data_IF_120799043262
#
_entry.id   IF_120799043262
#
_cell.length_a   1.000
_cell.length_b   1.000
_cell.length_c   1.000
_cell.angle_alpha   90.00
_cell.angle_beta   90.00
_cell.angle_gamma   90.00
#
_symmetry.space_group_name_H-M   'P 1'
#
loop_
_entity.id
_entity.type
_entity.pdbx_description
1 polymer ?
#
# COMPACT_ATOMS: atom_id res chain seq x y z
N UNK A 1 12.24 -3.38 23.88
CA UNK A 1 12.80 -3.73 22.62
C UNK A 1 13.02 -5.05 21.84
N UNK A 2 14.09 -5.72 22.44
CA UNK A 2 14.70 -6.79 22.36
C UNK A 2 13.47 -8.36 22.49
N UNK A 3 12.60 -8.31 23.22
CA UNK A 3 11.75 -9.35 23.30
C UNK A 3 10.60 -9.42 22.13
N UNK A 4 10.19 -8.13 21.48
CA UNK A 4 9.09 -8.28 20.22
C UNK A 4 10.18 -8.38 18.83
N UNK A 5 11.40 -7.97 18.92
CA UNK A 5 12.04 -8.10 17.50
C UNK A 5 12.76 -9.81 17.55
N UNK A 6 12.85 -10.42 18.57
CA UNK A 6 12.94 -11.73 18.24
C UNK A 6 11.61 -12.85 18.13
N UNK A 7 10.55 -12.02 18.60
CA UNK A 7 9.01 -12.92 18.28
C UNK A 7 8.97 -12.91 17.25
N UNK A 8 8.78 -11.44 16.30
CA UNK A 8 8.82 -10.84 15.17
C UNK A 8 9.71 -11.15 14.15
N UNK A 9 10.15 -12.00 13.83
CA UNK A 9 11.11 -12.64 12.71
C UNK A 9 10.32 -12.45 10.92
N UNK A 10 10.81 -12.32 10.56
CA UNK A 10 10.39 -12.09 8.83
C UNK A 10 10.86 -13.52 8.46
N UNK A 11 11.53 -14.93 9.14
CA UNK A 11 11.30 -15.44 8.54
C UNK A 11 10.51 -17.02 9.55
N UNK A 12 10.41 -16.53 10.69
CA UNK A 12 9.01 -16.70 11.29
C UNK A 12 7.99 -17.03 10.38
N UNK A 13 7.65 -15.99 10.22
CA UNK A 13 6.33 -14.93 9.48
C UNK A 13 6.23 -15.66 7.99
N UNK A 14 7.61 -15.94 7.03
CA UNK A 14 8.05 -16.70 5.80
C UNK A 14 7.48 -17.89 5.88
N UNK A 15 7.76 -18.67 7.12
CA UNK A 15 7.02 -19.64 7.14
C UNK A 15 5.95 -20.01 7.43
N UNK A 16 5.31 -19.43 8.25
CA UNK A 16 3.70 -19.16 8.38
C UNK A 16 3.04 -19.25 6.89
N UNK A 17 3.38 -18.27 6.66
CA UNK A 17 2.79 -17.70 5.00
C UNK A 17 2.75 -18.75 4.44
N UNK A 18 3.69 -19.69 3.96
CA UNK A 18 3.97 -20.77 3.24
C UNK A 18 3.03 -22.42 4.34
N UNK A 19 2.77 -22.21 5.31
CA UNK A 19 1.46 -23.27 5.91
C UNK A 19 0.48 -23.13 5.75
N UNK A 20 -0.35 -21.47 5.40
CA UNK A 20 -1.63 -21.14 5.57
C UNK A 20 -2.25 -21.41 4.23
N UNK A 21 -3.05 -21.80 3.99
CA UNK A 21 -4.01 -21.80 2.67
C UNK A 21 -4.80 -20.55 2.38
N UNK A 22 -4.73 -19.49 1.72
CA UNK A 22 -5.46 -18.28 1.63
C UNK A 22 -6.99 -18.52 2.03
N UNK A 23 -8.10 -17.90 2.51
CA UNK A 23 -9.42 -17.71 2.50
C UNK A 23 -9.94 -16.30 1.79
N UNK A 24 -11.04 -16.43 2.04
CA UNK A 24 -11.43 -14.91 1.44
C UNK A 24 -11.46 -14.28 2.40
N UNK A 25 -11.07 -13.87 3.48
CA UNK A 25 -11.12 -12.66 4.61
C UNK A 25 -9.85 -13.03 5.26
N UNK A 26 -9.22 -13.87 4.91
CA UNK A 26 -7.42 -13.94 5.42
C UNK A 26 -7.47 -14.10 7.12
N UNK A 27 -8.52 -14.78 7.77
CA UNK A 27 -9.01 -14.23 9.18
C UNK A 27 -7.63 -15.60 10.01
N UNK A 28 -7.75 -16.85 9.34
CA UNK A 28 -6.73 -17.86 9.87
C UNK A 28 -5.34 -16.90 10.09
N UNK A 29 -4.84 -16.53 8.87
CA UNK A 29 -3.81 -15.78 9.23
C UNK A 29 -3.74 -14.90 9.40
N UNK A 30 -4.58 -13.99 10.03
CA UNK A 30 -4.58 -13.17 11.05
C UNK A 30 -5.01 -13.34 12.74
N UNK A 31 -5.31 -14.90 12.90
CA UNK A 31 -5.04 -15.33 14.40
C UNK A 31 -4.08 -15.77 14.39
N UNK A 32 -2.95 -16.62 13.15
CA UNK A 32 -1.84 -17.27 13.17
C UNK A 32 -0.73 -16.15 13.74
N UNK A 33 -0.89 -15.06 13.32
CA UNK A 33 -0.10 -13.66 13.53
C UNK A 33 -0.16 -13.03 14.52
N UNK A 34 -1.20 -12.98 15.54
CA UNK A 34 -1.67 -13.04 16.62
C UNK A 34 -1.18 -14.01 17.80
N UNK A 35 -1.30 -15.11 17.23
CA UNK A 35 -0.64 -16.02 18.29
C UNK A 35 1.19 -15.74 18.55
N UNK A 36 1.52 -15.63 17.35
CA UNK A 36 3.28 -14.70 17.42
C UNK A 36 3.34 -13.95 18.25
N UNK A 37 2.77 -13.09 18.66
CA UNK A 37 2.51 -11.98 19.78
C UNK A 37 1.62 -11.72 20.40
N UNK A 38 1.40 -12.31 21.46
CA UNK A 38 0.18 -12.38 22.38
C UNK A 38 -0.09 -10.86 23.10
N UNK A 39 1.05 -10.38 23.35
CA UNK A 39 1.02 -9.37 24.06
C UNK A 39 1.07 -7.59 23.52
N UNK A 40 0.84 -8.33 22.18
CA UNK A 40 0.40 -6.52 21.01
C UNK A 40 -0.77 -6.86 20.11
N UNK A 41 -1.63 -6.00 20.10
CA UNK A 41 -2.62 -6.11 19.05
C UNK A 41 -2.33 -6.31 17.55
N UNK A 42 -2.53 -7.08 17.04
CA UNK A 42 -2.62 -7.51 15.93
C UNK A 42 -3.53 -6.64 14.55
N UNK A 43 -3.99 -5.93 13.86
CA UNK A 43 -4.76 -5.99 13.13
C UNK A 43 -4.28 -5.91 11.36
N UNK A 44 -5.59 -6.68 10.43
CA UNK A 44 -5.79 -6.42 9.08
C UNK A 44 -5.99 -4.71 8.75
N UNK A 45 -4.75 -4.10 8.64
CA UNK A 45 -5.23 -2.74 8.35
C UNK A 45 -5.67 -1.95 7.31
N UNK A 46 -5.12 -3.23 5.67
CA UNK A 46 -5.40 -2.60 4.55
C UNK A 46 -5.08 -3.49 3.74
N UNK A 47 -6.14 -4.37 2.87
CA UNK A 47 -5.89 -4.50 1.79
C UNK A 47 -5.48 -3.95 0.14
N UNK A 48 -4.69 -3.50 0.39
CA UNK A 48 -3.74 -3.29 -1.13
C UNK A 48 -4.57 -3.05 -2.32
N UNK A 49 -4.31 -2.40 -3.30
CA UNK A 49 -4.99 -2.66 -4.87
C UNK A 49 -4.29 -3.73 -5.58
N UNK A 50 -5.44 -4.39 -6.29
CA UNK A 50 -5.01 -5.43 -6.82
C UNK A 50 -3.77 -5.07 -8.22
N UNK A 51 -2.50 -6.13 -8.74
CA UNK A 51 -1.40 -5.89 -9.27
C UNK A 51 -1.51 -7.02 -10.04
N UNK A 52 -1.05 -6.86 -11.06
CA UNK A 52 -0.80 -8.16 -12.03
C UNK A 52 1.27 -8.85 -12.00
N UNK A 53 1.49 -9.69 -12.32
CA UNK A 53 3.02 -9.89 -12.65
C UNK A 53 2.73 -10.76 -13.96
N UNK A 54 3.49 -10.87 -14.75
CA UNK A 54 3.96 -12.11 -15.99
C UNK A 54 4.24 -13.53 -15.20
N UNK A 55 3.47 -14.91 -15.44
CA UNK A 55 3.70 -15.40 -14.72
C UNK A 55 4.66 -16.37 -15.64
N UNK A 56 4.14 -17.55 -15.79
CA UNK A 56 4.72 -19.16 -15.93
C UNK A 56 3.80 -19.34 -17.45
N UNK A 57 4.43 -20.84 -17.97
CA UNK A 57 3.94 -21.14 -19.14
C UNK A 57 2.88 -22.50 -18.90
N UNK A 58 1.81 -22.96 -18.90
CA UNK A 58 1.29 -23.65 -19.22
C UNK A 58 0.90 -24.40 -20.45
N UNK A 59 0.57 -25.82 -20.75
CA UNK A 59 -0.43 -26.40 -21.57
C UNK A 59 -1.70 -26.02 -21.66
N UNK A 60 -2.61 -26.57 -22.89
CA UNK A 60 -3.82 -26.25 -22.74
C UNK A 60 -4.37 -27.32 -22.04
N UNK A 61 -4.14 -28.14 -21.07
CA UNK A 61 -4.55 -28.79 -19.55
C UNK A 61 -4.32 -28.69 -18.60
N UNK A 62 -3.53 -27.31 -18.79
CA UNK A 62 -3.34 -26.44 -17.28
C UNK A 62 -2.08 -26.95 -16.73
N UNK A 63 -1.06 -28.24 -17.32
CA UNK A 63 -0.09 -28.98 -16.72
C UNK A 63 1.71 -27.97 -16.95
N UNK A 64 2.37 -27.33 -16.20
CA UNK A 64 3.27 -26.56 -15.60
C UNK A 64 4.08 -27.16 -16.68
N UNK A 65 4.71 -26.19 -17.94
CA UNK A 65 5.89 -25.97 -18.62
C UNK A 65 6.89 -25.44 -18.03
N UNK A 66 6.95 -24.04 -17.78
CA UNK A 66 7.90 -23.59 -17.07
C UNK A 66 7.44 -22.24 -16.10
N UNK A 67 8.11 -21.88 -14.74
CA UNK A 67 7.76 -21.25 -13.83
C UNK A 67 7.78 -19.64 -14.42
N UNK A 68 8.68 -18.92 -15.37
CA UNK A 68 8.82 -18.01 -15.79
C UNK A 68 9.21 -17.45 -16.99
N UNK A 69 8.02 -17.04 -17.67
CA UNK A 69 7.75 -16.80 -19.06
C UNK A 69 8.97 -16.14 -19.47
N UNK A 70 9.31 -15.15 -19.30
CA UNK A 70 10.64 -14.46 -19.67
C UNK A 70 11.85 -15.44 -19.83
N UNK A 71 12.25 -16.25 -18.75
CA UNK A 71 13.16 -16.91 -19.06
C UNK A 71 13.21 -18.00 -19.73
N UNK A 72 11.85 -18.86 -19.52
CA UNK A 72 11.56 -19.40 -20.73
C UNK A 72 11.82 -18.74 -22.13
N UNK A 73 11.20 -17.97 -22.35
CA UNK A 73 11.26 -17.21 -23.70
C UNK A 73 13.05 -17.06 -24.10
N UNK A 74 13.77 -16.34 -23.11
CA UNK A 74 15.26 -16.34 -23.63
C UNK A 74 15.92 -17.57 -23.94
N UNK A 75 15.37 -18.22 -22.55
CA UNK A 75 16.18 -19.65 -23.20
C UNK A 75 15.85 -20.71 -24.70
N UNK A 76 14.57 -20.83 -24.79
CA UNK A 76 13.82 -21.35 -26.25
C UNK A 76 13.93 -20.70 -26.81
N UNK A 77 14.41 -19.23 -27.10
CA UNK A 77 14.84 -18.30 -28.23
C UNK A 77 16.15 -18.63 -28.89
N UNK A 78 17.42 -19.23 -27.27
CA UNK A 78 18.30 -19.72 -27.71
C UNK A 78 18.88 -20.68 -28.40
N UNK A 79 17.38 -21.88 -28.46
CA UNK A 79 17.60 -23.33 -28.94
C UNK A 79 16.53 -23.33 -30.24
N UNK A 80 16.18 -22.19 -30.50
CA UNK A 80 15.64 -22.22 -31.63
C UNK A 80 16.58 -21.15 -32.61
N UNK A 81 17.97 -20.74 -32.10
CA UNK A 81 18.91 -20.84 -32.95
C UNK A 81 19.26 -19.28 -32.63
N UNK A 82 18.19 -18.67 -32.22
CA UNK A 82 17.91 -17.01 -32.26
C UNK A 82 16.77 -16.62 -33.30
N UNK A 83 15.92 -17.44 -33.60
CA UNK A 83 15.20 -17.22 -34.93
C UNK A 83 13.70 -17.14 -34.06
N UNK A 84 12.92 -16.34 -33.57
CA UNK A 84 11.94 -15.40 -33.22
C UNK A 84 10.71 -16.62 -34.76
N UNK A 85 11.23 -16.66 -35.74
CA UNK A 85 9.78 -17.83 -36.41
C UNK A 85 9.94 -18.99 -35.83
N UNK A 86 10.63 -18.95 -35.43
CA UNK A 86 11.14 -21.24 -35.05
C UNK A 86 10.59 -20.86 -33.67
N UNK A 87 10.68 -20.27 -32.83
CA UNK A 87 10.09 -19.77 -31.44
C UNK A 87 8.38 -19.61 -31.62
N UNK A 88 7.91 -18.73 -32.38
CA UNK A 88 6.63 -18.73 -33.07
C UNK A 88 6.19 -19.87 -32.83
N UNK A 89 6.46 -21.11 -34.10
CA UNK A 89 5.86 -22.17 -34.41
C UNK A 89 6.11 -23.03 -33.34
N UNK A 90 7.00 -22.98 -32.48
CA UNK A 90 7.10 -23.87 -31.82
C UNK A 90 5.94 -23.59 -30.97
N UNK A 91 5.65 -22.62 -30.16
CA UNK A 91 4.66 -22.37 -29.39
C UNK A 91 3.47 -22.71 -29.66
N UNK A 92 3.02 -22.39 -30.71
CA UNK A 92 1.21 -22.59 -31.49
C UNK A 92 1.52 -24.12 -31.69
N UNK A 93 2.57 -24.49 -32.09
CA UNK A 93 2.28 -26.02 -32.12
C UNK A 93 1.48 -26.67 -31.09
N UNK A 94 3.00 -26.38 -30.01
CA UNK A 94 2.30 -26.98 -28.41
C UNK A 94 0.96 -26.30 -27.72
N UNK A 95 0.76 -25.20 -28.86
CA UNK A 95 -0.50 -24.77 -27.99
C UNK A 95 -0.39 -23.85 -26.57
N UNK A 96 0.59 -23.66 -26.05
CA UNK A 96 1.34 -23.24 -25.33
C UNK A 96 0.29 -21.48 -24.60
N UNK A 97 0.02 -21.90 -23.53
CA UNK A 97 -0.64 -20.70 -22.51
C UNK A 97 0.26 -20.11 -21.86
N UNK A 98 0.17 -18.92 -21.97
CA UNK A 98 0.84 -17.84 -21.13
C UNK A 98 -0.01 -17.32 -20.08
N UNK A 99 0.52 -17.69 -18.54
CA UNK A 99 -0.31 -17.12 -17.31
C UNK A 99 -0.03 -16.09 -16.56
N UNK A 100 -0.70 -15.52 -15.67
CA UNK A 100 -0.19 -13.90 -15.37
C UNK A 100 -0.28 -14.26 -13.21
N UNK A 101 0.44 -13.95 -12.83
CA UNK A 101 0.05 -13.97 -11.33
C UNK A 101 -0.68 -12.66 -10.86
N UNK A 102 -1.94 -12.75 -10.38
CA UNK A 102 -2.33 -11.53 -9.47
C UNK A 102 -2.64 -11.25 -7.70
N UNK A 103 -2.61 -10.28 -7.40
CA UNK A 103 -2.33 -10.37 -5.94
C UNK A 103 -2.55 -8.77 -5.23
N UNK A 104 -2.95 -8.96 -3.88
CA UNK A 104 -2.86 -7.60 -3.25
C UNK A 104 -1.52 -8.28 -2.46
N UNK A 105 -1.52 -6.84 -1.69
CA UNK A 105 -0.87 -6.69 -0.30
C UNK A 105 -1.22 -6.90 0.60
N UNK A 106 -1.82 -7.93 1.43
CA UNK A 106 -2.54 -7.22 3.11
C UNK A 106 -1.82 -6.81 3.63
N UNK A 107 -1.93 -5.02 4.13
CA UNK A 107 -1.22 -4.39 4.95
C UNK A 107 -1.66 -4.86 6.77
N UNK A 108 -0.76 -5.77 7.40
CA UNK A 108 -0.70 -5.52 8.85
C UNK A 108 0.09 -4.86 9.91
N UNK A 109 -0.62 -4.41 10.79
CA UNK A 109 0.31 -3.62 11.88
C UNK A 109 -0.68 -4.15 12.97
N UNK A 110 0.81 -4.22 13.97
CA UNK A 110 1.40 -4.67 15.35
C UNK A 110 1.39 -3.16 16.08
N UNK A 111 0.53 -2.67 17.05
CA UNK A 111 0.85 -1.32 17.80
C UNK A 111 1.70 -1.33 18.67
N UNK A 112 3.04 -1.24 19.10
CA UNK A 112 3.95 -1.08 20.23
C UNK A 112 3.79 -0.17 21.01
N UNK A 113 3.27 1.16 20.89
CA UNK A 113 3.40 2.14 21.65
C UNK A 113 1.90 3.28 21.62
N UNK A 114 1.85 3.84 22.31
CA UNK A 114 0.50 5.35 21.62
C UNK A 114 1.17 6.66 21.20
N UNK A 115 2.59 6.59 20.77
CA UNK A 115 3.14 7.74 19.28
C UNK A 115 2.39 7.25 18.23
N UNK A 116 2.61 8.31 17.96
CA UNK A 116 2.16 7.95 16.09
C UNK A 116 3.09 7.12 15.43
N UNK A 117 4.33 6.83 15.58
CA UNK A 117 5.28 6.62 15.09
C UNK A 117 5.51 4.78 15.83
N UNK A 118 4.72 4.47 16.87
CA UNK A 118 4.86 3.48 17.60
C UNK A 118 3.91 2.28 16.97
N UNK A 119 4.21 1.91 16.19
CA UNK A 119 3.66 0.40 15.45
C UNK A 119 4.89 0.10 14.68
N UNK A 120 4.59 -1.61 14.40
CA UNK A 120 5.36 -2.30 13.53
C UNK A 120 4.64 -2.82 12.46
N UNK A 121 4.79 -2.76 10.78
CA UNK A 121 3.88 -2.82 9.98
C UNK A 121 4.50 -4.02 9.21
N UNK A 122 3.59 -4.93 8.78
CA UNK A 122 3.78 -6.76 7.96
C UNK A 122 3.48 -6.73 6.91
N UNK A 123 3.75 -6.58 5.83
CA UNK A 123 3.12 -6.88 4.33
C UNK A 123 3.31 -8.07 4.19
N UNK A 124 2.37 -8.59 3.35
CA UNK A 124 2.03 -10.20 3.36
C UNK A 124 1.43 -9.95 1.80
N UNK A 125 1.91 -10.14 0.77
CA UNK A 125 1.22 -10.87 -0.90
C UNK A 125 0.43 -12.30 -0.75
N UNK A 126 -0.92 -12.07 -0.95
CA UNK A 126 -1.69 -12.75 -1.37
C UNK A 126 -1.98 -13.02 -2.97
N UNK A 127 -1.43 -13.79 -3.09
CA UNK A 127 -1.05 -14.25 -5.02
C UNK A 127 -1.76 -15.00 -5.43
N UNK A 128 -2.21 -15.23 -6.22
CA UNK A 128 -2.80 -16.49 -6.99
C UNK A 128 -2.25 -16.40 -8.54
N UNK A 129 -2.24 -17.86 -9.44
CA UNK A 129 -2.06 -17.63 -10.85
C UNK A 129 -3.04 -18.02 -11.79
N UNK A 130 -3.63 -17.64 -12.91
CA UNK A 130 -4.15 -17.65 -13.19
C UNK A 130 -4.03 -17.99 -14.76
N UNK A 131 -4.39 -18.53 -16.04
CA UNK A 131 -4.23 -18.34 -17.53
C UNK A 131 -4.46 -16.90 -17.90
N UNK A 132 -4.11 -16.86 -18.95
CA UNK A 132 -4.04 -15.06 -19.00
C UNK A 132 -4.83 -15.05 -20.76
N UNK A 133 -3.88 -15.84 -21.49
CA UNK A 133 -3.60 -15.79 -23.28
C UNK A 133 -2.85 -17.11 -23.49
N UNK A 134 -3.10 -17.20 -24.93
CA UNK A 134 -2.13 -17.97 -25.59
C UNK A 134 -0.60 -17.13 -25.87
N UNK A 135 0.04 -18.36 -25.61
CA UNK A 135 1.25 -17.38 -25.39
C UNK A 135 1.71 -16.92 -27.16
N UNK A 136 0.86 -17.37 -28.06
CA UNK A 136 1.16 -17.02 -29.46
C UNK A 136 -0.14 -17.19 -30.16
N UNK A 137 -0.87 -15.56 -30.44
CA UNK A 137 -2.00 -15.46 -31.04
C UNK A 137 -1.58 -16.63 -32.68
N UNK A 138 -3.05 -17.13 -33.19
CA UNK A 138 -2.83 -17.58 -34.77
C UNK A 138 -3.08 -16.54 -35.78
N UNK A 139 -3.86 -15.19 -34.73
CA UNK A 139 -4.47 -13.99 -36.44
C UNK A 139 -3.33 -13.17 -36.17
N UNK A 140 -2.36 -12.70 -35.19
CA UNK A 140 -1.58 -11.70 -35.15
C UNK A 140 -0.62 -12.05 -33.90
N UNK A 141 0.61 -12.72 -34.51
CA UNK A 141 1.70 -13.15 -34.30
C UNK A 141 3.00 -12.04 -33.87
N UNK A 142 3.54 -12.12 -33.30
CA UNK A 142 4.25 -10.96 -32.54
C UNK A 142 5.62 -10.54 -33.34
N UNK A 143 6.08 -9.43 -33.38
CA UNK A 143 6.82 -8.74 -34.19
C UNK A 143 8.56 -8.95 -33.82
N UNK A 144 8.12 -9.16 -32.15
CA UNK A 144 9.73 -9.00 -31.62
C UNK A 144 9.59 -9.99 -30.63
N UNK A 145 10.65 -10.26 -29.29
CA UNK A 145 10.41 -10.74 -28.14
C UNK A 145 9.72 -9.97 -27.17
N UNK A 146 9.70 -8.61 -27.05
CA UNK A 146 8.69 -8.02 -26.41
C UNK A 146 7.17 -8.09 -26.12
N UNK A 147 7.01 -8.50 -27.56
CA UNK A 147 5.52 -8.69 -27.49
C UNK A 147 5.46 -9.51 -27.70
N UNK A 148 6.10 -10.73 -28.07
CA UNK A 148 6.02 -12.48 -27.32
C UNK A 148 5.90 -12.54 -26.12
N UNK A 149 6.59 -11.70 -25.09
CA UNK A 149 6.36 -11.49 -23.73
C UNK A 149 5.15 -10.67 -22.92
N UNK A 150 4.63 -9.70 -23.49
CA UNK A 150 4.25 -9.00 -22.94
C UNK A 150 3.28 -8.28 -24.19
N UNK A 151 2.47 -8.76 -25.00
CA UNK A 151 1.94 -8.16 -25.92
C UNK A 151 0.75 -7.00 -25.36
N UNK A 152 0.59 -6.04 -26.01
CA UNK A 152 -0.28 -4.95 -26.38
C UNK A 152 -1.86 -5.35 -26.14
N UNK A 153 -2.15 -6.17 -27.23
CA UNK A 153 -3.41 -6.74 -27.87
C UNK A 153 -3.54 -8.26 -27.03
N UNK A 154 -3.16 -8.90 -26.42
CA UNK A 154 -3.54 -10.18 -26.59
C UNK A 154 -4.68 -11.27 -26.98
N UNK A 155 -4.24 -12.31 -27.41
CA UNK A 155 -5.86 -13.77 -27.82
C UNK A 155 -5.93 -13.99 -26.04
N UNK A 156 -6.64 -13.66 -24.94
CA UNK A 156 -7.28 -13.73 -24.02
C UNK A 156 -8.15 -14.78 -23.99
N UNK A 157 -7.79 -16.05 -23.04
CA UNK A 157 -8.68 -16.96 -22.68
C UNK A 157 -9.91 -16.32 -22.00
N UNK A 158 -10.40 -17.56 -21.54
CA UNK A 158 -11.56 -18.04 -20.41
C UNK A 158 -10.16 -18.19 -19.49
N UNK A 159 -10.44 -17.64 -18.14
CA UNK A 159 -9.76 -17.32 -17.14
C UNK A 159 -9.55 -18.39 -15.91
N UNK A 160 -8.78 -19.21 -15.58
CA UNK A 160 -8.77 -20.39 -14.63
C UNK A 160 -7.77 -20.89 -13.60
N UNK A 161 -7.86 -20.97 -12.92
CA UNK A 161 -6.75 -20.71 -11.30
C UNK A 161 -5.77 -22.15 -11.63
N UNK A 162 -4.81 -21.74 -11.66
CA UNK A 162 -3.03 -22.14 -11.96
C UNK A 162 -2.99 -22.72 -10.35
N UNK A 163 -3.43 -23.69 -10.18
CA UNK A 163 -3.42 -24.53 -8.57
C UNK A 163 -3.76 -23.26 -7.72
N UNK A 164 -3.32 -23.50 -6.40
CA UNK A 164 -4.05 -22.24 -4.76
C UNK A 164 -3.34 -21.11 -5.44
N UNK A 165 -4.74 -20.47 -4.34
CA UNK A 165 -3.96 -19.15 -3.77
C UNK A 165 -2.73 -19.04 -3.19
N UNK A 166 -1.64 -18.28 -2.77
CA UNK A 166 -0.49 -18.47 -1.47
C UNK A 166 -0.15 -17.57 -0.54
N UNK A 167 0.16 -17.37 0.40
CA UNK A 167 0.91 -15.78 1.26
C UNK A 167 1.49 -15.96 0.64
N UNK A 168 2.87 -14.62 0.57
CA UNK A 168 4.42 -14.35 0.42
C UNK A 168 4.40 -13.52 1.29
N UNK A 169 5.33 -13.94 2.24
CA UNK A 169 6.48 -12.45 3.03
C UNK A 169 6.73 -11.59 2.53
N UNK A 170 6.56 -10.21 2.49
CA UNK A 170 7.28 -8.88 1.58
C UNK A 170 7.92 -8.45 2.72
N UNK A 171 7.71 -8.29 3.48
CA UNK A 171 8.66 -7.19 4.67
C UNK A 171 8.14 -6.88 6.10
N UNK A 172 8.67 -6.76 6.61
CA UNK A 172 8.53 -6.00 8.51
C UNK A 172 9.26 -4.29 8.59
N UNK A 173 8.41 -3.73 8.43
CA UNK A 173 9.03 -2.09 8.77
C UNK A 173 8.66 -1.94 10.53
N UNK A 174 9.56 -1.76 11.38
CA UNK A 174 9.51 -1.15 12.51
C UNK A 174 9.53 0.57 11.90
N UNK A 175 8.39 1.27 12.53
CA UNK A 175 7.68 2.88 11.85
C UNK A 175 8.85 3.67 12.48
N UNK A 176 8.93 3.40 13.75
CA UNK A 176 9.73 4.64 14.46
C UNK A 176 11.42 3.83 14.09
N UNK A 177 12.00 2.84 13.91
CA UNK A 177 13.13 3.02 13.46
C UNK A 177 13.63 3.23 12.21
N UNK A 178 12.54 2.80 11.22
CA UNK A 178 12.38 3.42 9.98
C UNK A 178 12.65 4.45 9.76
N UNK A 179 11.54 5.42 10.31
CA UNK A 179 11.95 6.92 10.36
C UNK A 179 13.23 7.73 10.58
N UNK A 180 13.48 7.40 11.79
CA UNK A 180 14.98 7.57 12.19
C UNK A 180 15.84 7.47 11.17
N UNK A 181 15.94 6.33 10.26
CA UNK A 181 16.80 5.99 9.38
C UNK A 181 16.46 6.83 8.48
N UNK A 182 15.20 7.09 7.62
CA UNK A 182 14.93 7.89 6.74
C UNK A 182 15.39 9.21 6.88
N UNK A 183 15.31 10.23 8.21
CA UNK A 183 15.91 11.07 8.49
C UNK A 183 16.88 11.12 8.13
N UNK A 184 17.45 10.66 8.72
CA UNK A 184 18.98 10.81 8.59
C UNK A 184 19.82 11.27 6.89
N UNK A 185 18.51 11.08 6.02
CA UNK A 185 18.87 11.42 4.55
C UNK A 185 18.45 12.72 4.52
N UNK A 186 17.46 13.15 5.13
CA UNK A 186 16.70 14.29 4.97
C UNK A 186 17.73 15.47 5.21
N UNK A 187 17.61 16.72 4.58
CA UNK A 187 18.34 18.03 5.34
C UNK A 187 17.06 18.40 6.04
N UNK A 188 15.81 18.43 5.65
CA UNK A 188 14.52 19.31 6.14
C UNK A 188 14.05 17.78 7.07
N UNK A 189 12.52 18.03 7.54
CA UNK A 189 12.00 17.29 8.71
C UNK A 189 11.28 16.24 7.34
N UNK A 190 11.36 15.43 7.12
CA UNK A 190 10.64 14.34 6.18
C UNK A 190 9.00 14.98 6.25
N UNK A 191 8.51 15.40 5.32
CA UNK A 191 6.87 15.28 5.48
C UNK A 191 6.18 14.01 6.64
N UNK A 192 6.50 12.87 6.18
CA UNK A 192 5.63 12.10 6.94
C UNK A 192 5.71 11.89 8.57
N UNK A 193 7.43 12.48 8.93
CA UNK A 193 7.29 12.53 10.27
C UNK A 193 6.96 13.87 10.98
N UNK A 194 6.69 14.56 10.30
CA UNK A 194 6.08 16.05 10.46
C UNK A 194 4.61 15.50 10.25
N UNK A 195 4.24 14.70 9.98
CA UNK A 195 2.87 14.59 9.98
C UNK A 195 2.59 13.45 11.45
N UNK A 196 3.45 13.01 11.89
CA UNK A 196 3.65 12.14 13.06
C UNK A 196 3.62 12.87 13.99
N UNK A 197 4.47 14.05 14.42
CA UNK A 197 4.78 14.89 14.84
C UNK A 197 3.29 15.45 15.21
N UNK A 198 2.78 16.15 14.70
CA UNK A 198 1.85 17.28 14.49
C UNK A 198 0.46 16.25 15.11
N UNK A 199 0.51 14.98 14.62
CA UNK A 199 -0.12 14.09 15.23
C UNK A 199 -0.18 13.65 16.49
N UNK A 200 1.04 13.23 17.05
CA UNK A 200 1.24 12.94 18.61
C UNK A 200 1.44 14.84 19.49
N UNK A 201 1.32 15.77 19.18
CA UNK A 201 0.85 16.68 19.82
C UNK A 201 -0.94 17.96 19.68
N UNK A 202 -1.07 17.15 18.60
CA UNK A 202 -2.68 17.37 18.48
C UNK A 202 -3.42 16.61 19.19
N UNK A 203 -5.03 16.82 19.33
CA UNK A 203 -6.41 16.07 19.92
C UNK A 203 -6.22 14.54 19.38
N UNK A 204 -5.41 14.74 18.01
CA UNK A 204 -6.13 13.46 17.67
C UNK A 204 -5.54 11.88 18.68
N UNK A 205 -4.38 12.24 19.18
CA UNK A 205 -3.46 11.28 19.81
C UNK A 205 -4.42 11.00 21.05
N UNK A 206 -5.31 11.68 21.95
CA UNK A 206 -5.79 12.02 23.29
C UNK A 206 -6.63 10.77 22.90
N UNK A 207 -7.13 10.69 21.80
CA UNK A 207 -8.41 9.68 21.12
C UNK A 207 -8.54 8.37 20.44
N UNK A 208 -7.23 8.31 19.84
CA UNK A 208 -6.89 7.91 18.47
C UNK A 208 -5.23 7.69 18.20
N UNK A 209 -5.31 5.75 17.87
CA UNK A 209 -3.74 5.56 17.61
C UNK A 209 -3.83 5.81 16.12
N UNK A 210 -3.00 6.36 15.93
CA UNK A 210 -2.40 6.85 14.23
C UNK A 210 -2.91 5.75 13.32
N UNK A 211 -1.95 4.42 14.08
CA UNK A 211 -2.00 2.94 12.87
C UNK A 211 -3.23 3.09 12.50
N UNK A 212 -4.64 2.94 13.48
CA UNK A 212 -6.05 2.36 13.41
C UNK A 212 -6.39 3.59 11.49
N UNK A 213 -6.14 4.07 11.22
CA UNK A 213 -6.65 4.80 10.52
C UNK A 213 -5.63 5.51 9.42
N UNK A 214 -4.01 5.28 9.36
CA UNK A 214 -3.09 5.55 8.51
C UNK A 214 -1.96 4.45 8.84
N UNK A 215 -1.63 4.06 7.63
CA UNK A 215 -0.24 3.11 7.57
C UNK A 215 0.96 3.93 6.78
N UNK A 216 2.26 3.19 6.98
CA UNK A 216 3.60 4.08 6.04
C UNK A 216 3.91 3.08 5.06
N UNK A 217 3.63 3.26 3.78
CA UNK A 217 4.22 2.96 2.30
C UNK A 217 5.79 3.36 2.05
N UNK A 218 6.50 3.09 2.12
CA UNK A 218 7.99 3.05 1.47
C UNK A 218 7.59 2.82 0.23
N UNK A 219 8.23 3.57 -0.64
CA UNK A 219 8.69 3.44 -1.95
C UNK A 219 10.19 3.44 -2.52
N UNK A 220 10.29 3.29 -3.89
CA UNK A 220 11.56 3.93 -4.02
C UNK A 220 11.41 4.60 -5.02
N UNK A 221 12.20 5.55 -5.69
CA UNK A 221 12.16 6.89 -6.14
C UNK A 221 13.55 7.28 -6.81
N UNK A 222 13.91 7.33 -8.10
CA UNK A 222 14.81 7.44 -8.95
C UNK A 222 15.02 9.23 -8.90
N UNK A 223 15.83 9.70 -8.63
CA UNK A 223 16.62 10.96 -7.96
C UNK A 223 17.22 11.47 -9.53
N UNK A 224 17.43 12.84 -9.49
CA UNK A 224 17.56 13.56 -10.38
C UNK A 224 18.52 12.85 -11.12
N UNK A 225 19.96 12.49 -10.77
CA UNK A 225 20.88 11.78 -11.09
C UNK A 225 20.96 10.10 -11.18
N UNK A 226 19.96 10.27 -11.22
CA UNK A 226 19.44 8.44 -11.38
C UNK A 226 19.61 7.26 -9.97
N UNK A 227 20.20 7.83 -9.11
CA UNK A 227 20.59 7.75 -7.52
C UNK A 227 19.15 6.79 -7.24
N UNK A 228 19.11 5.84 -6.41
CA UNK A 228 17.95 5.12 -6.20
C UNK A 228 17.29 5.77 -4.55
N UNK A 229 16.85 6.78 -4.14
CA UNK A 229 16.21 6.71 -2.82
C UNK A 229 14.88 6.10 -2.80
N UNK A 230 15.01 5.54 -1.14
CA UNK A 230 13.92 5.10 -0.82
C UNK A 230 13.18 6.58 0.05
N UNK A 231 11.53 6.27 -0.21
CA UNK A 231 11.11 6.88 0.35
C UNK A 231 10.06 6.85 1.23
N UNK A 232 9.40 7.68 2.32
CA UNK A 232 7.90 7.32 2.55
C UNK A 232 6.71 8.17 2.49
N UNK A 233 5.74 7.30 2.26
CA UNK A 233 4.30 8.00 2.37
C UNK A 233 3.27 7.31 3.51
N UNK A 234 2.87 8.34 3.98
CA UNK A 234 1.73 8.12 4.59
C UNK A 234 0.17 7.72 3.68
N UNK A 235 -0.42 6.95 4.21
CA UNK A 235 -1.61 6.21 3.53
C UNK A 235 -2.76 6.25 4.41
N UNK A 236 -4.03 6.71 4.13
CA UNK A 236 -4.75 6.56 4.71
C UNK A 236 -5.39 4.82 4.32
N UNK A 237 -5.95 4.01 5.61
CA UNK A 237 -6.43 3.02 5.50
C UNK A 237 -8.14 2.81 5.99
N UNK A 238 -8.53 3.76 6.03
CA UNK A 238 -10.19 4.03 6.50
C UNK A 238 -11.03 3.25 5.33
N UNK A 239 -11.66 2.33 5.60
CA UNK A 239 -12.85 1.60 4.22
C UNK A 239 -13.97 2.07 4.66
N UNK A 240 -14.22 3.12 5.52
CA UNK A 240 -15.50 3.71 5.70
C UNK A 240 -15.73 4.77 4.76
N UNK A 241 -16.87 4.80 4.82
CA UNK A 241 -17.58 5.63 3.52
C UNK A 241 -18.09 7.06 4.10
N UNK A 242 -16.31 7.71 4.45
CA UNK A 242 -16.13 9.21 5.08
C UNK A 242 -16.86 9.75 3.88
N UNK A 243 -18.12 10.95 3.96
CA UNK A 243 -17.86 11.52 3.29
C UNK A 243 -17.35 12.90 2.97
N UNK A 244 -17.33 13.48 1.53
CA UNK A 244 -16.59 14.27 1.79
C UNK A 244 -16.67 16.19 2.13
N UNK A 245 -15.72 16.42 3.10
CA UNK A 245 -16.53 17.95 3.68
C UNK A 245 -16.92 18.45 2.80
N UNK A 246 -18.12 19.53 3.48
CA UNK A 246 -19.10 20.62 2.79
C UNK A 246 -18.61 21.71 2.56
N UNK A 247 -18.55 22.21 1.48
CA UNK A 247 -17.87 23.64 0.86
C UNK A 247 -17.94 24.68 2.43
N UNK A 248 -16.90 25.32 2.81
CA UNK A 248 -16.65 25.63 3.90
C UNK A 248 -16.82 27.93 3.17
N UNK A 249 -16.91 27.44 2.05
CA UNK A 249 -17.17 29.03 1.65
C UNK A 249 -18.13 30.07 2.09
N UNK A 250 -17.88 31.15 2.86
CA UNK A 250 -18.98 32.02 3.64
C UNK A 250 -19.23 31.38 4.91
N UNK A 251 -18.68 30.19 5.46
CA UNK A 251 -19.33 29.93 6.74
C UNK A 251 -18.13 30.37 7.67
N UNK A 252 -18.18 30.95 9.21
CA UNK A 252 -18.02 31.28 10.07
C UNK A 252 -18.36 30.79 11.26
N UNK A 253 -16.99 30.50 12.59
CA UNK A 253 -17.53 30.97 14.19
C UNK A 253 -18.00 29.18 14.06
N UNK A 254 -19.76 29.31 14.89
CA UNK A 254 -20.19 28.18 14.82
C UNK A 254 -20.99 27.17 13.78
N UNK A 255 -21.31 27.74 12.67
CA UNK A 255 -21.33 27.21 11.58
C UNK A 255 -19.68 26.16 10.93
N UNK A 256 -18.93 26.93 10.97
CA UNK A 256 -17.38 26.36 10.62
C UNK A 256 -17.27 25.31 11.43
N UNK A 257 -17.23 25.61 13.04
CA UNK A 257 -16.88 24.24 14.47
C UNK A 257 -17.87 23.32 14.10
N UNK A 258 -18.88 23.56 13.69
CA UNK A 258 -20.06 22.19 13.49
C UNK A 258 -19.89 21.59 12.45
N UNK A 259 -19.37 21.73 11.43
CA UNK A 259 -19.00 21.31 9.84
C UNK A 259 -17.78 20.35 10.28
N UNK A 260 -16.55 20.89 10.60
CA UNK A 260 -15.46 20.35 11.47
C UNK A 260 -15.79 19.13 12.84
N UNK A 261 -16.13 19.53 13.65
CA UNK A 261 -17.32 18.63 14.45
C UNK A 261 -17.75 17.68 14.01
N UNK A 262 -18.48 17.48 12.76
CA UNK A 262 -19.30 16.55 12.03
C UNK A 262 -18.52 15.61 11.54
N UNK A 263 -17.19 16.07 10.44
CA UNK A 263 -16.04 15.51 10.15
C UNK A 263 -15.54 14.53 10.99
N UNK A 264 -14.94 14.88 12.29
CA UNK A 264 -14.38 14.34 12.99
C UNK A 264 -15.14 12.95 13.64
N UNK A 265 -16.39 13.63 13.92
CA UNK A 265 -17.07 12.09 14.00
C UNK A 265 -17.55 11.37 13.43
N UNK A 266 -17.47 11.34 12.35
CA UNK A 266 -17.42 10.65 11.15
C UNK A 266 -16.57 10.08 11.24
N UNK A 267 -15.00 10.17 11.24
CA UNK A 267 -13.44 9.29 11.23
C UNK A 267 -13.57 8.98 12.36
N UNK A 268 -13.93 9.03 13.50
CA UNK A 268 -13.75 8.65 14.87
C UNK A 268 -13.47 9.61 15.92
N UNK A 269 -12.56 10.96 15.51
CA UNK A 269 -11.24 11.63 16.36
C UNK A 269 -11.20 13.05 16.00
N UNK A 270 -11.22 13.69 16.86
CA UNK A 270 -10.98 14.68 17.16
C UNK A 270 -9.95 15.88 16.29
N UNK A 271 -10.33 17.12 15.55
CA UNK A 271 -9.01 16.82 14.60
C UNK A 271 -8.81 16.15 13.50
N UNK A 272 -9.43 15.41 13.34
CA UNK A 272 -9.62 14.58 12.20
C UNK A 272 -9.62 15.18 10.60
N UNK A 273 -10.56 16.23 10.42
CA UNK A 273 -10.14 16.97 9.61
C UNK A 273 -8.83 17.84 9.04
N UNK A 274 -8.05 17.97 9.53
CA UNK A 274 -7.00 18.32 9.26
C UNK A 274 -5.78 17.54 8.52
N UNK A 275 -5.94 16.29 9.61
CA UNK A 275 -5.09 15.08 8.84
C UNK A 275 -5.58 15.03 7.30
N UNK A 276 -7.03 14.68 7.20
CA UNK A 276 -7.37 14.39 6.07
C UNK A 276 -7.66 15.50 5.19
N UNK A 277 -7.30 16.86 5.33
CA UNK A 277 -6.90 18.15 4.64
C UNK A 277 -5.48 17.97 4.07
N UNK A 278 -4.42 17.54 5.16
CA UNK A 278 -3.00 17.27 4.44
C UNK A 278 -2.78 16.38 3.82
N UNK A 279 -3.86 15.33 3.54
CA UNK A 279 -3.94 14.41 2.37
C UNK A 279 -4.73 14.25 1.04
N UNK A 280 -5.42 15.60 1.07
CA UNK A 280 -5.64 16.13 -0.58
C UNK A 280 -6.95 15.20 -0.78
N UNK A 281 -7.83 14.40 -0.08
CA UNK A 281 -9.36 14.01 -1.27
C UNK A 281 -10.56 14.36 -0.28
N UNK A 282 -10.69 14.40 1.14
CA UNK A 282 -11.87 14.57 1.62
C UNK A 282 -12.24 16.25 2.33
N UNK A 283 -11.11 16.46 2.45
CA UNK A 283 -10.80 17.84 3.19
C UNK A 283 -10.37 18.75 2.12
N UNK A 284 -10.47 19.98 2.02
CA UNK A 284 -9.93 21.15 0.62
C UNK A 284 -8.99 21.94 1.91
N UNK A 285 -8.07 22.14 1.56
CA UNK A 285 -6.89 23.20 2.07
C UNK A 285 -7.38 24.69 2.54
N UNK A 286 -8.05 25.01 1.12
CA UNK A 286 -9.08 26.19 1.94
C UNK A 286 -10.08 25.94 3.55
N UNK A 287 -10.28 25.30 3.81
CA UNK A 287 -10.66 24.61 5.31
C UNK A 287 -9.86 25.12 6.11
N UNK A 288 -8.62 24.99 5.83
CA UNK A 288 -7.54 24.76 7.01
C UNK A 288 -7.55 26.48 6.93
N UNK A 289 -7.05 27.27 5.93
CA UNK A 289 -7.04 28.63 6.04
C UNK A 289 -8.41 29.63 6.61
N UNK A 290 -9.83 29.31 6.04
CA UNK A 290 -10.62 29.27 7.14
C UNK A 290 -10.97 29.38 8.50
N UNK A 291 -10.34 27.92 9.24
CA UNK A 291 -10.14 27.81 10.31
C UNK A 291 -9.30 28.74 10.69
N UNK A 292 -7.88 28.70 10.44
CA UNK A 292 -6.76 29.62 10.66
C UNK A 292 -7.27 31.08 10.92
N UNK A 293 -7.98 31.86 10.39
CA UNK A 293 -8.89 32.92 10.08
C UNK A 293 -9.61 33.45 11.10
N UNK A 294 -11.01 32.22 11.21
CA UNK A 294 -11.48 32.17 12.78
C UNK A 294 -11.21 32.24 13.62
N UNK A 295 -9.92 31.46 13.83
CA UNK A 295 -9.13 31.18 15.36
C UNK A 295 -8.47 32.59 15.67
N UNK A 296 -7.57 33.09 15.32
CA UNK A 296 -7.17 34.27 15.05
C UNK A 296 -7.63 35.40 14.96
N UNK A 297 -9.47 35.42 14.94
CA UNK A 297 -10.06 36.47 15.18
C UNK A 297 -10.96 36.06 16.61
N UNK A 298 -11.87 36.28 16.98
CA UNK A 298 -12.85 36.44 17.67
C UNK A 298 -14.00 34.80 18.18
N UNK A 299 -12.92 33.94 17.32
CA UNK A 299 -13.61 32.90 17.49
C UNK A 299 -12.62 31.94 17.94
N UNK A 300 -13.05 30.96 19.49
CA UNK A 300 -12.13 29.93 20.22
C UNK A 300 -13.46 28.81 20.06
N UNK A 301 -12.81 28.07 19.07
CA UNK A 301 -13.78 27.09 19.39
C UNK A 301 -12.87 25.07 18.97
N UNK A 302 -11.30 25.72 18.88
CA UNK A 302 -10.15 24.51 18.60
C UNK A 302 -9.24 24.68 20.06
N UNK A 303 -8.88 23.42 20.94
CA UNK A 303 -8.07 23.76 21.43
C UNK A 303 -6.78 24.11 21.37
N UNK A 304 -5.71 24.71 22.20
CA UNK A 304 -4.60 25.53 21.89
C UNK A 304 -3.13 24.43 20.89
N UNK A 305 -3.50 23.56 21.51
CA UNK A 305 -2.30 22.15 20.96
C UNK A 305 -2.80 22.02 19.14
N UNK A 306 -4.21 22.24 18.62
CA UNK A 306 -4.90 22.36 17.74
C UNK A 306 -4.69 23.78 16.73
N UNK A 307 -4.80 25.03 17.39
CA UNK A 307 -4.27 25.93 17.06
C UNK A 307 -2.53 25.81 16.76
N UNK A 308 -1.96 25.58 17.65
CA UNK A 308 -0.26 25.77 17.00
C UNK A 308 -0.22 24.62 16.01
N UNK A 309 -0.66 23.48 16.18
CA UNK A 309 -0.73 22.59 14.58
C UNK A 309 -0.95 23.39 13.29
N UNK A 310 -2.37 24.09 13.64
CA UNK A 310 -2.83 24.59 12.28
C UNK A 310 -1.70 25.98 12.05
N UNK A 311 -1.71 26.57 12.70
CA UNK A 311 -0.28 27.90 12.90
C UNK A 311 0.60 27.62 11.86
N UNK A 312 1.50 26.77 12.15
CA UNK A 312 2.56 25.64 11.84
C UNK A 312 2.53 25.32 10.24
N UNK A 313 1.02 24.88 10.18
CA UNK A 313 0.67 24.44 8.94
C UNK A 313 0.87 25.56 8.07
N UNK A 314 0.20 26.45 8.64
CA UNK A 314 0.39 28.05 7.68
C UNK A 314 1.39 28.18 7.11
N UNK A 315 1.96 28.64 8.35
CA UNK A 315 3.49 28.78 7.97
C UNK A 315 4.37 27.93 7.35
N UNK A 316 4.20 27.19 7.34
CA UNK A 316 5.15 26.30 6.23
C UNK A 316 4.07 25.15 5.91
N UNK A 317 3.53 25.29 5.36
CA UNK A 317 2.51 23.84 4.20
C UNK A 317 3.24 22.64 3.81
N UNK A 318 2.69 21.58 4.34
CA UNK A 318 3.22 20.58 3.32
C UNK A 318 3.60 20.07 2.13
N UNK A 319 4.63 20.22 1.37
CA UNK A 319 4.70 20.18 -0.05
C UNK A 319 4.39 18.62 -0.41
N UNK A 320 3.72 18.83 -1.50
CA UNK A 320 3.34 18.06 -1.78
C UNK A 320 3.95 17.15 -2.77
#
# INVERSE_FOLDING_TARGET
>A
MDDLDSKLNGQQIAKLCKQILPSADDELLLAKLQELIPSHKVRLARIGDEWYRLGGIVDMQGNRIAQDLVEWTERTFINCGKNLQTLIEHAQEEKLIATRQTGNTLHFVVQTGTKAEDFIQIDIDKTHEISDRLLVSEHNPPEDLEEFIDPLNPDCLEAFSIGAARYSYKRKTDVAVFMDEINKYHIEEHPVQRFMDDWNRSSAQQKAVLSDDWIVRPFRNTGRFGEQIINVEIVNTQQKNVLQMKDVSGKKGTSLANLLTRFDRQVGYPFAWFFYMVKGKLVLPQTGVAVYTDVNGDFSYLPERDVAVLKDWVNAPYSV
#
